data_IF_381539636284
#
_entry.id   IF_381539636284
#
_cell.length_a   1.000
_cell.length_b   1.000
_cell.length_c   1.000
_cell.angle_alpha   90.00
_cell.angle_beta   90.00
_cell.angle_gamma   90.00
#
_symmetry.space_group_name_H-M   'P 1'
#
loop_
_entity.id
_entity.type
_entity.pdbx_description
1 polymer ?
#
# COMPACT_ATOMS: atom_id res chain seq x y z
N UNK A 1 -28.05 -6.93 19.29
CA UNK A 1 -26.48 -6.79 19.04
C UNK A 1 -25.70 -7.81 19.27
N UNK A 2 -24.29 -7.64 18.64
CA UNK A 2 -23.65 -8.83 18.33
C UNK A 2 -22.27 -8.82 19.17
N UNK A 3 -21.94 -9.93 19.88
CA UNK A 3 -20.43 -9.97 20.65
C UNK A 3 -19.55 -10.43 19.56
N UNK A 4 -18.87 -9.70 19.36
CA UNK A 4 -17.46 -10.93 18.86
C UNK A 4 -16.84 -11.43 19.66
N UNK A 5 -16.94 -12.87 19.44
CA UNK A 5 -15.95 -13.77 20.54
C UNK A 5 -14.51 -13.24 20.89
N UNK A 6 -13.82 -13.03 22.02
CA UNK A 6 -13.08 -12.92 22.23
C UNK A 6 -11.57 -13.70 22.19
N UNK A 7 -11.07 -13.68 20.77
CA UNK A 7 -10.16 -14.34 19.89
C UNK A 7 -8.71 -13.39 20.99
N UNK A 8 -8.44 -14.34 21.26
CA UNK A 8 -6.67 -13.70 22.03
C UNK A 8 -5.80 -13.18 21.20
N UNK A 9 -6.07 -12.23 21.26
CA UNK A 9 -5.19 -10.96 20.64
C UNK A 9 -3.63 -10.92 20.66
N UNK A 10 -2.89 -11.05 19.85
CA UNK A 10 -1.53 -11.18 19.95
C UNK A 10 -0.71 -10.34 20.83
N UNK A 11 -0.07 -10.42 21.53
CA UNK A 11 0.73 -8.99 22.35
C UNK A 11 1.62 -8.33 21.40
N UNK A 12 1.74 -7.24 21.71
CA UNK A 12 2.30 -6.14 20.61
C UNK A 12 3.98 -6.97 20.79
N UNK A 13 4.28 -7.15 21.85
CA UNK A 13 5.74 -7.61 22.26
C UNK A 13 6.26 -8.68 21.37
N UNK A 14 5.43 -10.01 21.34
CA UNK A 14 5.35 -10.85 20.71
C UNK A 14 5.00 -10.12 19.00
N UNK A 15 4.38 -9.99 18.83
CA UNK A 15 4.57 -9.77 17.61
C UNK A 15 6.02 -8.95 17.09
N UNK A 16 6.37 -7.47 17.94
CA UNK A 16 7.32 -6.85 17.31
C UNK A 16 8.67 -7.96 17.41
N UNK A 17 8.64 -8.94 18.12
CA UNK A 17 9.55 -9.88 18.22
C UNK A 17 9.71 -10.86 16.92
N UNK A 18 8.64 -10.94 16.14
CA UNK A 18 8.57 -11.59 15.07
C UNK A 18 8.90 -10.99 13.75
N UNK A 19 9.96 -10.81 12.88
CA UNK A 19 10.61 -9.68 11.97
C UNK A 19 9.51 -10.96 10.50
N UNK A 20 9.08 -11.55 10.70
CA UNK A 20 8.79 -12.18 9.41
C UNK A 20 6.87 -11.52 9.22
N UNK A 21 6.12 -10.80 10.51
CA UNK A 21 5.13 -10.18 9.79
C UNK A 21 5.74 -8.99 9.22
N UNK A 22 4.65 -8.82 8.27
CA UNK A 22 4.44 -7.04 7.02
C UNK A 22 4.62 -6.07 7.83
N UNK A 23 5.43 -5.21 7.40
CA UNK A 23 5.35 -3.66 7.77
C UNK A 23 6.84 -3.79 8.61
N UNK A 24 7.32 -4.79 8.84
CA UNK A 24 8.17 -4.86 10.26
C UNK A 24 9.65 -4.52 9.25
N UNK A 25 9.40 -5.09 8.05
CA UNK A 25 10.73 -5.25 7.25
C UNK A 25 10.51 -3.88 5.92
N UNK A 26 11.50 -3.53 5.68
CA UNK A 26 11.50 -2.79 4.62
C UNK A 26 11.50 -4.01 2.85
N UNK A 27 10.02 -2.81 2.01
CA UNK A 27 9.40 -3.82 1.11
C UNK A 27 9.03 -5.41 1.49
N UNK A 28 8.43 -5.36 2.79
CA UNK A 28 7.54 -6.14 3.20
C UNK A 28 5.94 -5.98 3.14
N UNK A 29 5.81 -4.48 2.74
CA UNK A 29 4.51 -4.10 1.92
C UNK A 29 4.84 -3.18 1.31
N UNK A 30 5.11 -3.25 -0.37
CA UNK A 30 5.34 -2.28 -0.75
C UNK A 30 4.59 -1.05 -1.14
N UNK A 31 3.61 -1.17 -0.80
CA UNK A 31 3.15 0.51 -0.88
C UNK A 31 3.21 1.27 0.74
N UNK A 32 3.69 0.95 1.32
CA UNK A 32 4.47 1.61 2.76
C UNK A 32 5.56 1.20 2.61
N UNK A 33 6.66 2.59 3.42
CA UNK A 33 7.75 2.61 4.13
C UNK A 33 8.03 1.83 5.63
N UNK A 34 8.91 1.35 5.95
CA UNK A 34 9.01 0.21 7.33
C UNK A 34 7.77 0.78 8.39
N UNK A 35 7.45 0.20 9.24
CA UNK A 35 6.47 0.68 10.78
C UNK A 35 7.71 1.82 11.21
N UNK A 36 7.21 2.81 11.78
CA UNK A 36 7.28 3.72 12.34
C UNK A 36 8.17 4.55 12.33
N UNK A 37 8.63 4.53 10.50
CA UNK A 37 9.04 5.17 9.23
C UNK A 37 7.43 6.62 8.88
N UNK A 38 7.85 7.83 8.67
CA UNK A 38 6.99 8.62 7.81
C UNK A 38 7.02 8.60 6.64
N UNK A 39 5.84 8.48 6.19
CA UNK A 39 5.18 8.72 4.73
C UNK A 39 6.32 9.57 3.91
N UNK A 40 7.12 9.31 2.98
CA UNK A 40 7.79 10.61 1.89
C UNK A 40 6.55 11.00 1.35
N UNK A 41 7.20 12.20 0.45
CA UNK A 41 6.83 12.61 -0.20
C UNK A 41 6.74 12.29 -1.70
N UNK A 42 6.26 12.13 -2.20
CA UNK A 42 5.98 11.34 -3.81
C UNK A 42 4.74 11.60 -4.95
N UNK A 43 5.33 11.86 -5.83
CA UNK A 43 4.08 11.80 -6.94
C UNK A 43 3.47 10.72 -7.22
N UNK A 44 1.87 11.13 -7.53
CA UNK A 44 0.81 9.95 -8.07
C UNK A 44 0.30 10.48 -8.81
N UNK A 45 -0.05 9.88 -10.11
CA UNK A 45 -0.45 9.71 -11.03
C UNK A 45 -1.88 8.76 -11.34
N UNK A 46 -3.33 9.59 -12.01
CA UNK A 46 -4.34 8.67 -12.11
C UNK A 46 -4.60 8.85 -13.87
N UNK A 47 -4.80 7.80 -14.82
CA UNK A 47 -4.78 7.94 -15.87
C UNK A 47 -6.64 7.39 -16.14
N UNK A 48 -6.99 7.92 -17.42
CA UNK A 48 -8.53 7.51 -17.82
C UNK A 48 -8.30 6.21 -18.23
N UNK A 49 -9.24 5.48 -17.84
CA UNK A 49 -9.17 3.73 -18.26
C UNK A 49 -10.19 3.53 -19.49
N UNK A 50 -11.23 4.57 -19.38
CA UNK A 50 -12.41 4.01 -20.90
C UNK A 50 -13.07 5.63 -21.21
N UNK A 51 -11.83 6.73 -20.81
CA UNK A 51 -12.66 8.23 -20.92
C UNK A 51 -13.64 8.84 -19.87
N UNK A 52 -14.25 7.78 -19.17
CA UNK A 52 -15.50 8.12 -17.83
C UNK A 52 -14.76 7.58 -16.51
N UNK A 53 -13.93 6.93 -16.55
CA UNK A 53 -13.13 6.34 -15.20
C UNK A 53 -11.99 6.53 -15.47
N UNK A 54 -11.36 6.98 -13.75
CA UNK A 54 -10.14 7.20 -13.67
C UNK A 54 -9.48 5.84 -12.99
N UNK A 55 -8.47 5.50 -13.43
CA UNK A 55 -7.81 4.46 -12.66
C UNK A 55 -6.27 4.94 -12.24
N UNK A 56 -5.48 4.54 -11.35
CA UNK A 56 -4.34 4.57 -11.07
C UNK A 56 -3.21 4.48 -11.74
N UNK A 57 -2.25 4.81 -11.95
CA UNK A 57 -1.07 4.24 -12.48
C UNK A 57 -0.07 3.26 -12.37
N UNK A 58 -0.66 2.44 -12.06
CA UNK A 58 -0.21 1.26 -10.89
C UNK A 58 1.65 1.25 -11.11
N UNK A 59 2.15 1.27 -12.38
CA UNK A 59 3.83 1.20 -12.99
C UNK A 59 4.06 2.32 -12.02
N UNK A 60 3.50 3.83 -12.40
CA UNK A 60 4.44 4.83 -11.96
C UNK A 60 4.38 5.22 -10.64
N UNK A 61 2.98 4.51 -9.77
CA UNK A 61 3.05 5.08 -8.47
C UNK A 61 3.98 4.20 -7.66
N UNK A 62 3.98 3.31 -7.91
CA UNK A 62 4.28 1.92 -7.35
C UNK A 62 5.71 2.29 -7.18
N UNK A 63 6.49 2.23 -8.71
CA UNK A 63 7.64 2.76 -8.58
C UNK A 63 8.01 4.23 -7.82
N UNK A 64 7.08 5.23 -7.92
CA UNK A 64 7.26 6.51 -6.93
C UNK A 64 7.57 6.06 -5.50
N UNK A 65 6.35 5.46 -4.90
CA UNK A 65 6.15 5.50 -3.69
C UNK A 65 7.53 4.77 -2.84
N UNK A 66 7.99 3.80 -3.73
CA UNK A 66 9.23 2.59 -3.65
C UNK A 66 10.43 3.28 -3.70
N UNK A 67 10.53 4.28 -4.61
CA UNK A 67 11.96 5.29 -4.38
C UNK A 67 11.86 6.14 -3.36
N UNK A 68 11.01 6.45 -3.45
CA UNK A 68 10.85 7.68 -2.34
C UNK A 68 10.93 7.21 -0.83
N UNK A 69 10.51 5.90 -0.38
CA UNK A 69 10.70 5.47 0.61
C UNK A 69 11.68 4.53 1.04
N UNK A 70 12.77 4.14 -0.17
CA UNK A 70 14.00 3.89 -0.28
C UNK A 70 15.18 5.37 -0.22
N UNK A 71 14.48 6.49 -0.40
CA UNK A 71 15.04 7.45 -1.09
C UNK A 71 16.89 7.45 -1.70
N UNK A 72 16.15 6.83 -2.74
CA UNK A 72 17.21 6.58 -4.07
C UNK A 72 16.28 5.85 -5.06
N UNK A 73 16.79 5.78 -6.12
CA UNK A 73 16.17 5.73 -7.19
C UNK A 73 16.59 4.06 -7.78
N UNK A 74 15.79 3.22 -6.75
CA UNK A 74 15.99 1.70 -6.81
C UNK A 74 14.93 1.10 -7.92
N UNK A 75 13.82 1.46 -8.46
CA UNK A 75 12.99 0.88 -9.06
C UNK A 75 13.03 0.78 -10.84
N UNK A 76 14.19 -0.29 -11.01
CA UNK A 76 14.33 -0.40 -12.52
C UNK A 76 13.12 -0.62 -13.42
N UNK A 77 12.07 -1.33 -13.04
CA UNK A 77 11.32 -1.48 -13.97
C UNK A 77 9.67 -1.71 -12.93
N UNK A 78 8.47 -1.74 -13.52
CA UNK A 78 7.70 -2.14 -13.26
C UNK A 78 6.18 -2.41 -14.21
N UNK A 79 6.28 -4.10 -14.03
CA UNK A 79 5.43 -4.48 -15.21
C UNK A 79 4.00 -5.26 -14.69
N UNK A 80 2.81 -4.66 -15.28
CA UNK A 80 1.72 -4.88 -14.79
C UNK A 80 1.25 -5.78 -16.07
N UNK A 81 1.30 -7.38 -15.84
CA UNK A 81 1.49 -7.92 -17.26
C UNK A 81 0.09 -8.82 -16.88
N UNK A 82 -0.86 -8.48 -16.30
CA UNK A 82 -1.99 -8.77 -16.32
C UNK A 82 -2.70 -7.85 -15.35
N UNK A 83 -4.09 -7.84 -15.27
CA UNK A 83 -5.20 -6.86 -14.32
C UNK A 83 -4.82 -7.09 -13.26
N UNK A 84 -4.49 -8.70 -12.18
CA UNK A 84 -4.13 -8.55 -10.89
C UNK A 84 -3.07 -8.96 -10.76
N UNK A 85 -1.68 -8.95 -11.37
CA UNK A 85 -0.54 -8.97 -11.39
C UNK A 85 0.48 -7.85 -11.63
N UNK A 86 1.49 -7.73 -10.82
CA UNK A 86 2.18 -6.75 -11.19
C UNK A 86 3.75 -7.24 -10.15
N UNK A 87 4.53 -6.73 -11.45
CA UNK A 87 5.99 -7.40 -11.07
C UNK A 87 7.08 -5.78 -11.11
N UNK A 88 7.86 -5.66 -9.87
CA UNK A 88 8.38 -4.63 -9.90
C UNK A 88 9.94 -5.43 -9.60
N UNK A 89 11.38 -4.97 -10.50
CA UNK A 89 12.47 -5.32 -10.92
C UNK A 89 13.06 -4.23 -10.20
N UNK A 90 14.14 -4.58 -9.09
CA UNK A 90 15.12 -3.23 -8.58
C UNK A 90 16.24 -3.13 -9.46
N UNK A 91 16.89 -2.52 -9.26
CA UNK A 91 18.60 -2.15 -9.92
C UNK A 91 19.35 -3.28 -9.00
N UNK A 92 20.14 -3.77 -9.38
CA UNK A 92 20.97 -4.72 -8.58
C UNK A 92 21.82 -4.06 -7.38
N UNK A 93 21.23 -4.70 -6.10
CA UNK A 93 21.89 -3.85 -4.88
C UNK A 93 21.19 -2.91 -4.81
N UNK A 94 20.27 -2.07 -5.30
CA UNK A 94 19.82 -0.98 -4.73
C UNK A 94 18.72 -1.23 -3.45
N UNK A 95 18.10 -2.64 -3.78
CA UNK A 95 17.42 -3.06 -2.08
C UNK A 95 17.74 -3.56 -1.38
N UNK A 96 17.94 -3.47 -0.23
CA UNK A 96 19.01 -4.96 0.48
C UNK A 96 18.30 -6.07 0.73
N UNK A 97 16.66 -5.79 0.37
CA UNK A 97 15.49 -7.48 1.24
C UNK A 97 15.21 -7.96 -0.17
N UNK A 98 15.48 -6.99 -1.49
CA UNK A 98 14.86 -7.37 -2.76
C UNK A 98 15.42 -7.48 -3.77
N UNK A 99 15.09 -7.90 -4.70
CA UNK A 99 15.35 -7.74 -6.21
C UNK A 99 14.53 -7.96 -7.28
N UNK A 100 13.40 -8.22 -6.72
CA UNK A 100 12.16 -8.31 -7.76
C UNK A 100 11.05 -8.74 -6.36
N UNK A 101 10.03 -7.92 -6.74
CA UNK A 101 8.48 -8.11 -6.14
C UNK A 101 7.52 -8.12 -6.99
N UNK A 102 6.58 -9.56 -6.89
CA UNK A 102 5.33 -9.83 -7.37
C UNK A 102 4.32 -9.32 -6.23
N UNK A 103 3.49 -8.64 -6.66
CA UNK A 103 1.74 -8.48 -6.29
C UNK A 103 0.80 -9.35 -7.42
N UNK A 104 0.30 -9.65 -6.47
CA UNK A 104 -0.79 -10.78 -6.86
C UNK A 104 -2.48 -10.35 -6.20
N UNK A 105 -3.45 -8.98 -7.30
CA UNK A 105 -4.24 -8.79 -6.33
C UNK A 105 -5.55 -9.57 -6.55
N UNK A 106 -5.93 -9.97 -5.26
CA UNK A 106 -6.55 -11.11 -5.20
C UNK A 106 -8.25 -10.84 -5.19
N UNK A 107 -7.75 -9.34 -4.98
CA UNK A 107 -9.66 -8.92 -4.62
C UNK A 107 -9.58 -7.23 -5.37
N UNK A 108 -10.56 -6.80 -5.72
CA UNK A 108 -10.20 -5.27 -5.84
C UNK A 108 -11.65 -5.00 -5.82
N UNK A 109 -12.15 -3.83 -4.84
CA UNK A 109 -13.82 -3.24 -4.81
C UNK A 109 -13.44 -1.86 -4.35
N UNK A 110 -14.40 -0.81 -5.10
CA UNK A 110 -14.11 0.47 -4.96
C UNK A 110 -15.76 0.92 -5.05
N UNK A 111 -16.21 2.10 -4.00
CA UNK A 111 -17.43 2.69 -3.86
C UNK A 111 -17.05 3.90 -3.56
N UNK A 112 -18.43 4.63 -4.08
CA UNK A 112 -18.38 6.15 -3.71
C UNK A 112 -19.53 6.22 -2.45
N UNK A 113 -18.99 6.27 -1.24
CA UNK A 113 -19.86 6.29 0.31
C UNK A 113 -20.57 7.77 0.25
N UNK A 114 -21.51 8.14 0.40
CA UNK A 114 -22.30 9.32 0.82
C UNK A 114 -22.65 9.35 2.23
N UNK A 115 -21.90 9.82 2.67
CA UNK A 115 -22.07 10.39 4.78
C UNK A 115 -23.73 10.95 4.40
N UNK A 116 -24.38 10.74 6.04
CA UNK A 116 -25.45 11.39 5.99
C UNK A 116 -25.95 13.06 6.36
N UNK A 117 -24.19 13.60 5.80
CA UNK A 117 -24.33 15.34 5.90
C UNK A 117 -23.88 15.56 4.44
N UNK A 118 -24.22 14.19 3.39
CA UNK A 118 -23.72 14.35 2.23
C UNK A 118 -22.29 14.87 1.67
N UNK A 119 -21.21 13.98 3.38
CA UNK A 119 -19.66 13.90 2.23
C UNK A 119 -19.46 12.95 1.54
N UNK A 120 -19.10 13.43 0.66
CA UNK A 120 -18.44 12.41 -0.40
C UNK A 120 -17.21 11.50 0.04
N UNK A 121 -17.14 10.28 0.55
CA UNK A 121 -15.80 9.25 0.80
C UNK A 121 -15.70 8.42 -0.28
N UNK A 122 -14.36 8.25 -0.97
CA UNK A 122 -14.16 7.40 -2.09
C UNK A 122 -13.62 6.37 -1.55
N UNK A 123 -13.76 4.98 -1.46
CA UNK A 123 -13.42 3.80 -0.81
C UNK A 123 -13.03 3.10 -1.72
N UNK A 124 -11.40 2.75 -1.37
CA UNK A 124 -11.19 1.57 -2.25
C UNK A 124 -10.33 0.38 -1.46
N UNK A 125 -10.13 -0.65 -1.52
CA UNK A 125 -10.19 -2.42 -0.99
C UNK A 125 -9.11 -2.81 -2.05
N UNK A 126 -8.14 -3.63 -1.50
CA UNK A 126 -7.06 -4.32 -2.07
C UNK A 126 -7.15 -5.53 -1.45
N UNK A 127 -7.16 -6.55 -2.05
CA UNK A 127 -5.91 -7.92 -0.92
C UNK A 127 -5.41 -8.37 -2.04
N UNK A 128 -4.23 -8.54 -1.44
CA UNK A 128 -2.82 -8.56 -2.04
C UNK A 128 -2.03 -9.69 -1.44
N UNK A 129 -1.33 -10.52 -2.32
CA UNK A 129 -0.50 -11.33 -2.13
C UNK A 129 1.04 -10.70 -2.49
N UNK A 130 1.84 -10.45 -1.74
CA UNK A 130 2.82 -10.06 -1.78
C UNK A 130 4.17 -11.17 -1.92
N UNK A 131 4.94 -11.23 -2.90
CA UNK A 131 5.80 -12.39 -3.08
C UNK A 131 7.31 -11.67 -3.10
N UNK A 132 8.30 -11.62 -2.35
CA UNK A 132 9.60 -10.55 -2.06
C UNK A 132 11.00 -11.51 -2.43
N UNK A 133 11.25 -11.83 -3.99
CA UNK A 133 13.02 -12.43 -3.86
C UNK A 133 13.68 -11.64 -3.78
N UNK A 134 15.13 -12.14 -2.74
CA UNK A 134 16.35 -11.36 -2.73
C UNK A 134 17.36 -12.03 -3.24
N UNK A 135 18.66 -11.52 -3.31
CA UNK A 135 20.13 -11.97 -3.66
C UNK A 135 20.82 -13.39 -2.61
N UNK A 136 20.27 -14.44 -2.49
CA UNK A 136 20.55 -15.05 -1.51
C UNK A 136 21.89 -15.73 -1.73
N UNK A 137 23.19 -15.28 -1.44
CA UNK A 137 24.96 -15.69 -1.59
C UNK A 137 24.86 -17.40 -0.86
N UNK A 138 24.07 -17.10 0.06
CA UNK A 138 24.09 -18.15 1.22
C UNK A 138 23.51 -19.43 0.54
N UNK A 139 23.59 -20.40 0.75
CA UNK A 139 23.13 -22.38 0.58
C UNK A 139 22.13 -22.53 1.47
N UNK A 140 20.86 -22.92 1.26
CA UNK A 140 19.56 -23.30 1.95
C UNK A 140 18.94 -22.57 2.39
N UNK A 141 18.81 -20.67 2.32
CA UNK A 141 18.14 -20.25 2.76
C UNK A 141 17.01 -19.23 1.67
N UNK A 142 16.04 -19.78 1.76
CA UNK A 142 14.59 -19.51 1.13
C UNK A 142 14.84 -18.08 0.83
N UNK A 143 15.10 -17.06 -0.38
CA UNK A 143 14.91 -15.75 -0.17
C UNK A 143 13.67 -15.33 -1.28
N UNK A 144 12.73 -16.16 -0.86
CA UNK A 144 10.98 -16.04 -1.40
C UNK A 144 10.49 -16.01 0.49
N UNK A 145 10.13 -14.35 0.35
CA UNK A 145 9.10 -13.71 1.30
C UNK A 145 7.39 -13.65 1.00
N UNK A 146 7.05 -14.64 1.54
CA UNK A 146 5.66 -14.04 0.99
C UNK A 146 4.96 -13.70 2.13
N UNK A 147 4.13 -12.66 1.73
CA UNK A 147 3.27 -11.80 2.77
C UNK A 147 1.92 -11.81 2.18
N UNK A 148 0.41 -11.31 2.87
CA UNK A 148 -0.40 -10.96 2.68
C UNK A 148 -0.96 -9.94 3.12
N UNK A 149 -1.35 -9.35 2.49
CA UNK A 149 -2.38 -7.74 3.49
C UNK A 149 -3.28 -7.02 2.53
N UNK A 150 -4.05 -6.65 3.48
CA UNK A 150 -5.59 -5.97 2.28
C UNK A 150 -5.26 -4.44 2.88
N UNK A 151 -4.97 -3.45 1.81
CA UNK A 151 -4.83 -2.01 2.01
C UNK A 151 -6.39 -1.57 1.68
N UNK A 152 -6.83 -0.37 2.63
CA UNK A 152 -8.05 0.50 2.39
C UNK A 152 -7.62 1.46 2.18
N UNK A 153 -7.87 2.40 1.13
CA UNK A 153 -7.83 3.67 0.79
C UNK A 153 -8.77 4.22 0.97
N UNK A 154 -8.85 5.52 1.87
CA UNK A 154 -10.24 6.57 1.23
C UNK A 154 -9.97 7.98 1.06
N UNK A 155 -10.58 8.31 -0.16
CA UNK A 155 -10.14 9.56 -0.32
C UNK A 155 -11.38 11.01 0.32
N UNK A 156 -11.13 11.72 0.52
CA UNK A 156 -12.00 12.84 0.50
C UNK A 156 -11.70 14.42 -0.08
N UNK A 157 -12.07 14.92 -0.78
CA UNK A 157 -12.34 16.10 -1.21
C UNK A 157 -11.93 17.23 0.10
N UNK A 158 -10.68 17.65 -0.24
CA UNK A 158 -10.59 19.12 1.09
C UNK A 158 -10.83 20.19 0.34
N UNK A 159 -11.26 21.54 1.10
CA UNK A 159 -11.79 22.77 0.91
C UNK A 159 -10.39 23.14 0.12
N UNK A 160 -10.66 23.82 -0.81
CA UNK A 160 -9.16 24.71 -1.53
C UNK A 160 -8.77 25.68 -0.68
N UNK A 161 -7.48 26.03 -0.64
CA UNK A 161 -6.27 26.67 0.08
C UNK A 161 -7.33 28.33 -0.27
N UNK A 162 -7.30 29.27 1.18
CA UNK A 162 -7.95 30.41 0.64
C UNK A 162 -6.06 31.20 -0.02
N UNK A 163 -5.28 30.72 0.30
CA UNK A 163 -3.80 31.15 -0.09
C UNK A 163 -3.04 30.56 -1.21
N UNK A 164 -4.03 29.83 -2.32
CA UNK A 164 -2.99 29.58 -3.37
C UNK A 164 -4.16 29.82 -4.60
N UNK A 165 -3.33 30.71 -5.17
CA UNK A 165 -3.90 31.25 -6.79
C UNK A 165 -3.32 29.99 -7.93
N UNK A 166 -3.71 28.89 -7.25
CA UNK A 166 -3.94 27.66 -8.35
C UNK A 166 -4.49 28.47 -9.29
N UNK A 167 -3.65 28.38 -10.71
CA UNK A 167 -4.30 28.45 -11.55
C UNK A 167 -5.85 28.03 -12.20
N UNK A 168 -6.66 28.26 -13.08
CA UNK A 168 -8.00 28.18 -12.96
C UNK A 168 -7.89 26.56 -13.00
N UNK A 169 -8.32 25.72 -11.78
CA UNK A 169 -8.78 24.57 -11.33
C UNK A 169 -9.89 23.73 -12.82
N UNK A 170 -9.68 22.78 -13.18
CA UNK A 170 -10.48 22.12 -14.06
C UNK A 170 -11.80 22.19 -13.06
N UNK A 171 -13.12 22.67 -13.78
CA UNK A 171 -14.05 23.34 -12.70
C UNK A 171 -14.56 21.12 -11.95
N UNK A 172 -14.99 21.55 -11.29
CA UNK A 172 -15.07 20.17 -10.42
C UNK A 172 -14.25 19.58 -10.20
N UNK A 173 -12.81 19.31 -9.86
CA UNK A 173 -11.43 18.33 -9.02
C UNK A 173 -11.11 19.39 -8.36
N UNK A 174 -11.21 18.54 -7.27
CA UNK A 174 -10.70 18.98 -6.17
C UNK A 174 -9.00 19.28 -6.04
N UNK A 175 -8.55 20.39 -5.91
CA UNK A 175 -6.90 20.84 -6.25
C UNK A 175 -6.44 19.36 -5.13
N UNK A 176 -7.09 19.48 -3.93
CA UNK A 176 -6.50 18.73 -2.24
C UNK A 176 -7.36 17.59 -2.08
N UNK A 177 -7.12 16.61 -1.66
CA UNK A 177 -7.42 15.51 -1.30
C UNK A 177 -6.65 15.12 -0.25
N UNK A 178 -7.48 14.67 1.10
CA UNK A 178 -7.21 14.24 2.28
C UNK A 178 -7.58 12.27 1.59
N UNK A 179 -5.95 11.75 1.77
CA UNK A 179 -5.96 10.28 1.74
C UNK A 179 -5.77 9.46 3.21
N UNK A 180 -6.73 8.80 3.43
CA UNK A 180 -6.17 7.63 4.74
C UNK A 180 -5.93 6.66 3.96
N UNK A 181 -4.66 5.96 4.25
CA UNK A 181 -4.48 4.43 4.18
C UNK A 181 -4.55 3.41 4.96
N UNK A 182 -5.07 2.78 5.66
CA UNK A 182 -5.19 1.33 5.97
C UNK A 182 -4.60 0.11 5.58
N UNK A 183 -3.84 -0.38 6.34
CA UNK A 183 -3.51 -2.05 5.66
C UNK A 183 -3.27 -2.94 6.94
N UNK A 184 -4.18 -3.80 6.77
CA UNK A 184 -4.09 -4.96 7.67
C UNK A 184 -3.28 -5.93 7.11
N UNK A 185 -2.25 -6.62 8.06
CA UNK A 185 -1.61 -7.78 7.86
C UNK A 185 -2.02 -8.98 8.32
N UNK A 186 -1.90 -10.02 7.25
CA UNK A 186 -2.49 -11.10 7.75
C UNK A 186 -0.80 -11.95 8.48
N UNK A 187 -0.48 -13.27 9.16
CA UNK A 187 -0.16 -14.14 8.78
C UNK A 187 -0.28 -15.52 8.15
N UNK A 188 1.35 -16.10 7.39
CA UNK A 188 1.21 -16.84 6.45
C UNK A 188 1.10 -18.33 7.20
N UNK A 189 1.16 -19.58 6.52
CA UNK A 189 1.25 -20.71 7.42
C UNK A 189 2.72 -20.70 7.37
N UNK A 190 3.36 -20.15 6.61
CA UNK A 190 4.68 -20.11 7.03
C UNK A 190 5.51 -19.19 8.35
N UNK A 191 4.83 -18.74 9.06
CA UNK A 191 4.94 -17.74 10.23
C UNK A 191 4.89 -18.34 11.31
N UNK A 192 5.45 -18.33 12.37
CA UNK A 192 5.75 -19.11 13.19
C UNK A 192 4.91 -18.71 14.40
N UNK A 193 3.59 -17.62 14.26
CA UNK A 193 2.63 -17.60 14.70
C UNK A 193 1.58 -18.02 14.08
N UNK A 194 1.41 -18.15 13.22
CA UNK A 194 0.28 -18.58 12.45
C UNK A 194 -1.06 -19.32 13.06
N UNK A 195 -0.68 -20.57 13.36
CA UNK A 195 -1.71 -21.31 14.54
C UNK A 195 -2.14 -20.61 15.74
N UNK A 196 -1.59 -19.54 16.35
CA UNK A 196 -2.52 -18.35 17.36
C UNK A 196 -3.53 -17.47 16.53
N UNK A 197 -3.30 -16.94 15.13
CA UNK A 197 -4.09 -16.43 14.77
C UNK A 197 -4.30 -16.25 12.96
N UNK A 198 -4.65 -17.57 12.54
CA UNK A 198 -4.93 -17.72 11.38
C UNK A 198 -5.43 -17.22 10.30
N UNK A 199 -6.73 -16.24 11.45
CA UNK A 199 -7.59 -15.54 9.94
C UNK A 199 -7.90 -14.11 10.59
N UNK A 200 -6.93 -13.48 11.64
CA UNK A 200 -7.06 -12.74 11.99
C UNK A 200 -6.23 -12.00 11.30
N UNK A 201 -6.62 -10.04 11.36
CA UNK A 201 -5.57 -9.35 11.06
C UNK A 201 -4.61 -9.19 12.49
N UNK A 202 -3.58 -9.55 12.37
CA UNK A 202 -2.80 -9.05 13.58
C UNK A 202 -1.85 -7.86 13.52
N UNK A 203 -1.96 -6.88 12.73
CA UNK A 203 -1.33 -5.88 12.68
C UNK A 203 -2.09 -4.92 12.02
N UNK A 204 -2.44 -3.71 12.18
CA UNK A 204 -3.24 -2.75 11.11
C UNK A 204 -2.50 -1.25 11.41
N UNK A 205 -2.00 -1.27 10.12
CA UNK A 205 -1.37 0.45 9.77
C UNK A 205 -2.09 1.53 9.18
N UNK A 206 -1.90 2.49 9.71
CA UNK A 206 -2.84 3.86 9.13
C UNK A 206 -1.63 4.97 9.10
N UNK A 207 -1.75 5.52 8.07
CA UNK A 207 -1.53 6.42 7.23
C UNK A 207 -1.98 7.74 6.69
N UNK A 208 -1.77 8.76 7.12
CA UNK A 208 -2.80 10.39 6.64
C UNK A 208 -1.68 10.64 5.45
N UNK A 209 -2.52 10.85 4.41
CA UNK A 209 -1.81 10.79 3.12
C UNK A 209 -2.40 12.68 2.80
N UNK A 210 -1.47 13.75 2.72
CA UNK A 210 -2.56 14.90 1.98
C UNK A 210 -1.38 15.10 0.64
N UNK A 211 -3.23 14.88 -0.02
CA UNK A 211 -2.55 15.12 -1.80
C UNK A 211 -3.22 16.44 -2.25
N UNK A 212 -2.35 17.29 -3.06
CA UNK A 212 -2.19 18.23 -3.84
C UNK A 212 -1.89 17.88 -5.47
N UNK A 213 -2.42 18.34 -5.77
CA UNK A 213 -2.22 18.37 -7.61
C UNK A 213 -1.28 18.96 -8.09
N UNK A 214 -0.33 18.49 -8.42
CA UNK A 214 0.82 19.07 -9.26
C UNK A 214 0.54 19.40 -10.53
N UNK A 215 0.07 20.49 -10.97
CA UNK A 215 -0.12 21.08 -12.32
C UNK A 215 -1.37 19.81 -13.31
N UNK A 216 -1.28 20.77 -14.35
CA UNK A 216 -2.24 19.96 -15.50
C UNK A 216 -1.40 19.67 -16.39
#
# INVERSE_FOLDING_TARGET
GYELSGQKWLDRATLMGDAGVAGFQMLSIANLPDVGKPVPSFPLRFVAADGRTVAEDRAFNLASIIDASLGKKAVEAVTCEAPDRTSVRFAAGAARNAERIELFANARESELSVGADGAEVFVCAELVRQVTYGLSRQFGVARQAVTEYQNFFTYRPLPPRADTTSGPGRAGVPDRVACNLLTAAYLQPQDPLFFRSPSLPVVVYAAEIKMRRLGA
#
